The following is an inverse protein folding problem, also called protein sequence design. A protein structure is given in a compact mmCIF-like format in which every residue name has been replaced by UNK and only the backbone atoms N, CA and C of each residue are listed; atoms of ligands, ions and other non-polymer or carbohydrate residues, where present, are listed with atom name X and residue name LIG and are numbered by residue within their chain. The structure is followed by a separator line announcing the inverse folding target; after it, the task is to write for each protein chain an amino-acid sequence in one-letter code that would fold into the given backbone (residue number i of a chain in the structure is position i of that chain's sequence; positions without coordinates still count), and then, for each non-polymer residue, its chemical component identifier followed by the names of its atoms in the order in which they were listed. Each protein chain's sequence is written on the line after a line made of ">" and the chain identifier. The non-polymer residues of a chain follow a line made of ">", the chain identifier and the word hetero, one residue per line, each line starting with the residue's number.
data_IF_992042247360
#
_entry.id   IF_992042247360
#
_cell.length_a   1.000
_cell.length_b   1.000
_cell.length_c   1.000
_cell.angle_alpha   90.00
_cell.angle_beta   90.00
_cell.angle_gamma   90.00
#
_symmetry.space_group_name_H-M   'P 1'
#
loop_
_entity.id
_entity.type
_entity.pdbx_description
1 polymer ?
#
# COMPACT_ATOMS: atom_id res chain seq x y z
N UNK A 1 2.05 9.95 22.90
CA UNK A 1 1.02 10.69 22.23
C UNK A 1 -0.13 9.92 22.05
N UNK A 2 -0.32 8.82 21.50
CA UNK A 2 -1.61 7.57 21.41
C UNK A 2 -2.12 7.49 22.89
N UNK A 3 -1.00 7.58 24.21
CA UNK A 3 -2.13 7.38 25.52
C UNK A 3 -3.02 8.48 25.54
N UNK A 4 -2.25 9.89 25.39
CA UNK A 4 -3.33 10.98 25.94
C UNK A 4 -4.51 11.11 24.98
N UNK A 5 -4.97 10.89 23.64
CA UNK A 5 -5.47 10.43 22.79
C UNK A 5 -6.94 9.70 23.64
N UNK A 6 -5.98 8.60 23.85
CA UNK A 6 -7.03 7.09 24.76
C UNK A 6 -7.74 7.73 26.02
N UNK A 7 -6.88 8.50 27.02
CA UNK A 7 -6.99 9.08 27.96
C UNK A 7 -8.72 10.16 27.68
N UNK A 8 -8.19 11.23 26.51
CA UNK A 8 -9.26 12.16 26.40
C UNK A 8 -10.89 11.23 25.35
N UNK A 9 -10.30 10.13 24.71
CA UNK A 9 -11.59 9.18 24.19
C UNK A 9 -12.58 8.85 24.82
N UNK A 10 -11.80 8.44 26.04
CA UNK A 10 -12.45 7.44 27.33
C UNK A 10 -12.69 7.99 28.19
N UNK A 11 -12.38 9.38 28.67
CA UNK A 11 -13.04 10.34 29.63
C UNK A 11 -13.71 11.44 29.29
N UNK A 12 -14.28 11.25 27.67
CA UNK A 12 -15.08 11.92 27.02
C UNK A 12 -16.70 11.64 27.69
N UNK A 13 -17.21 11.34 29.06
CA UNK A 13 -18.39 10.74 28.91
C UNK A 13 -19.52 10.60 28.15
N UNK A 14 -20.00 10.98 27.53
CA UNK A 14 -21.55 11.26 26.79
C UNK A 14 -20.71 10.71 25.63
N UNK A 15 -19.89 10.58 25.13
CA UNK A 15 -18.66 10.27 22.97
C UNK A 15 -18.37 8.83 23.58
N UNK A 16 -18.32 8.62 24.66
CA UNK A 16 -17.38 7.33 24.98
C UNK A 16 -18.61 5.93 24.49
N UNK A 17 -19.96 6.13 24.99
CA UNK A 17 -20.98 4.69 24.56
C UNK A 17 -20.89 4.74 23.30
N UNK A 18 -21.14 5.71 22.39
CA UNK A 18 -20.83 5.75 20.96
C UNK A 18 -19.98 5.33 20.17
N UNK A 19 -18.76 5.36 20.74
CA UNK A 19 -17.40 4.83 20.00
C UNK A 19 -17.45 3.28 20.32
N UNK A 20 -17.94 2.94 21.28
CA UNK A 20 -18.02 1.34 21.67
C UNK A 20 -19.23 0.63 20.71
N UNK A 21 -20.05 1.20 20.57
CA UNK A 21 -21.26 0.34 19.21
C UNK A 21 -20.28 0.54 17.71
N UNK A 22 -21.77 0.13 16.96
CA UNK A 22 -21.19 0.35 15.15
C UNK A 22 -21.69 1.52 15.11
N UNK A 23 -20.88 2.04 13.89
CA UNK A 23 -20.64 3.08 13.39
C UNK A 23 -21.00 3.25 12.10
N UNK A 24 -20.99 4.59 11.41
CA UNK A 24 -20.82 4.48 9.77
C UNK A 24 -20.09 3.54 9.17
N UNK A 25 -20.62 3.14 7.98
CA UNK A 25 -19.92 2.07 7.06
C UNK A 25 -18.44 2.53 6.57
N UNK A 26 -18.56 3.92 6.21
CA UNK A 26 -17.16 4.69 5.69
C UNK A 26 -15.92 4.86 6.62
N UNK A 27 -16.93 5.14 7.76
CA UNK A 27 -15.87 5.63 8.95
C UNK A 27 -16.24 6.22 10.05
N UNK A 28 -15.46 6.67 11.10
CA UNK A 28 -15.72 7.51 11.95
C UNK A 28 -15.75 8.56 12.20
N UNK A 29 -16.72 9.35 12.31
CA UNK A 29 -16.85 10.94 12.16
C UNK A 29 -15.51 12.03 12.13
N UNK A 30 -15.57 12.05 13.26
CA UNK A 30 -13.40 12.63 13.69
C UNK A 30 -13.29 12.29 13.00
N UNK A 31 -12.40 11.20 13.06
CA UNK A 31 -11.25 10.31 12.35
C UNK A 31 -10.96 10.82 10.95
N UNK A 32 -12.39 10.40 10.23
CA UNK A 32 -12.88 11.49 8.76
C UNK A 32 -12.30 12.66 8.37
N UNK A 33 -12.82 13.37 8.91
CA UNK A 33 -12.74 14.89 9.11
C UNK A 33 -11.26 15.20 9.61
N UNK A 34 -10.39 14.96 10.83
CA UNK A 34 -9.06 15.19 11.16
C UNK A 34 -8.44 14.44 9.85
N UNK A 35 -8.41 13.54 9.45
CA UNK A 35 -7.40 13.10 8.32
C UNK A 35 -8.09 13.77 7.40
N UNK A 36 -9.17 13.83 6.73
CA UNK A 36 -8.92 14.69 5.16
C UNK A 36 -8.53 15.71 5.61
N UNK A 37 -8.20 16.58 6.38
CA UNK A 37 -7.29 17.75 6.56
C UNK A 37 -5.72 17.66 6.64
N UNK A 38 -5.75 16.02 7.58
CA UNK A 38 -4.07 16.25 7.49
C UNK A 38 -3.57 16.20 5.87
N UNK A 39 -4.24 14.75 5.35
CA UNK A 39 -3.89 15.02 4.25
C UNK A 39 -3.90 16.16 3.26
N UNK A 40 -5.00 16.82 2.99
CA UNK A 40 -4.98 18.36 2.28
C UNK A 40 -3.91 19.33 2.67
N UNK A 41 -4.01 19.28 4.16
CA UNK A 41 -2.74 19.89 4.33
C UNK A 41 -1.21 19.71 3.94
N UNK A 42 -0.83 18.38 3.74
CA UNK A 42 0.38 17.33 3.84
C UNK A 42 0.73 17.34 2.33
N UNK A 43 -0.88 17.66 1.24
CA UNK A 43 -0.34 16.65 0.03
C UNK A 43 -0.43 18.54 -0.49
N UNK A 44 -0.81 19.44 0.43
CA UNK A 44 -1.15 20.71 -0.34
C UNK A 44 -2.46 20.73 -1.38
N UNK A 45 -3.65 19.44 -1.10
CA UNK A 45 -4.78 19.68 -1.77
C UNK A 45 -6.00 19.92 -1.67
N UNK A 46 -6.71 20.06 -1.96
CA UNK A 46 -8.38 20.18 -1.34
C UNK A 46 -9.00 18.85 -1.68
N UNK A 47 -8.97 18.25 -0.34
CA UNK A 47 -9.78 16.95 -0.08
C UNK A 47 -11.21 17.25 0.92
N UNK A 48 -11.88 15.90 1.12
CA UNK A 48 -13.01 16.46 1.77
C UNK A 48 -13.00 14.93 2.41
N UNK A 49 -13.89 14.51 4.10
CA UNK A 49 -13.55 13.31 4.14
C UNK A 49 -14.92 12.41 3.35
N UNK A 50 -15.53 12.83 2.69
CA UNK A 50 -16.60 11.88 1.64
C UNK A 50 -16.19 11.40 0.76
N UNK A 51 -14.82 11.39 0.45
CA UNK A 51 -13.66 10.91 0.15
C UNK A 51 -12.62 10.14 1.13
N UNK A 52 -13.15 9.82 1.95
CA UNK A 52 -12.41 8.47 2.89
C UNK A 52 -13.05 7.85 3.50
N UNK A 53 -12.64 6.04 2.73
CA UNK A 53 -12.99 5.17 3.90
C UNK A 53 -11.97 4.70 4.88
N UNK A 54 -12.78 4.79 6.13
CA UNK A 54 -11.62 3.79 7.43
C UNK A 54 -11.87 1.99 6.99
N UNK A 55 -10.37 1.18 6.99
CA UNK A 55 -10.04 -0.03 7.08
C UNK A 55 -9.41 -0.57 7.85
N UNK A 56 -9.78 -1.41 8.44
CA UNK A 56 -8.52 -2.45 8.83
C UNK A 56 -7.23 -2.46 8.74
N UNK A 57 -6.61 -1.54 7.80
CA UNK A 57 -5.28 -1.08 7.63
C UNK A 57 -5.17 -1.27 5.70
N UNK A 58 -4.12 -1.46 5.26
CA UNK A 58 -3.44 -1.46 3.91
C UNK A 58 -4.12 -2.72 3.26
N UNK A 59 -3.96 -3.66 4.42
CA UNK A 59 -4.39 -4.99 3.41
C UNK A 59 -5.84 -5.39 3.54
N UNK A 60 -6.51 -4.98 4.84
CA UNK A 60 -7.68 -5.28 4.67
C UNK A 60 -8.78 -4.30 4.03
N UNK A 61 -8.67 -2.88 3.72
CA UNK A 61 -8.61 -1.98 2.33
C UNK A 61 -8.28 -2.28 1.14
N UNK A 62 -7.09 -2.92 0.92
CA UNK A 62 -7.44 -4.39 -0.13
C UNK A 62 -8.34 -5.07 -0.73
N UNK A 63 -8.39 -5.90 0.35
CA UNK A 63 -9.52 -6.73 0.24
C UNK A 63 -10.56 -6.36 -0.02
N UNK A 64 -11.13 -4.99 0.74
CA UNK A 64 -12.82 -4.65 1.05
C UNK A 64 -12.83 -3.92 -0.74
N UNK A 65 -11.39 -3.47 -1.54
CA UNK A 65 -11.92 -3.13 -2.94
C UNK A 65 -11.66 -4.26 -3.74
N UNK A 66 -11.41 -5.16 -3.80
CA UNK A 66 -11.44 -6.66 -4.68
C UNK A 66 -13.15 -7.15 -4.06
N UNK A 67 -13.65 -6.85 -3.34
CA UNK A 67 -14.77 -7.38 -2.71
C UNK A 67 -15.54 -6.64 -3.62
N UNK A 68 -15.67 -5.41 -3.96
CA UNK A 68 -16.40 -4.31 -3.87
C UNK A 68 -16.36 -3.85 -5.75
N UNK A 69 -15.30 -4.28 -5.95
CA UNK A 69 -14.69 -3.43 -7.68
C UNK A 69 -14.29 -4.55 -8.36
N UNK A 70 -13.98 -5.89 -7.78
CA UNK A 70 -13.94 -6.81 -9.21
C UNK A 70 -14.64 -7.80 -9.28
N UNK A 71 -14.54 -8.83 -10.03
CA UNK A 71 -15.05 -9.77 -10.21
C UNK A 71 -14.37 -10.82 -10.93
N UNK A 72 -14.31 -12.20 -10.61
CA UNK A 72 -13.78 -12.85 -11.29
C UNK A 72 -14.16 -13.85 -12.28
N UNK A 73 -15.04 -13.31 -13.00
CA UNK A 73 -15.31 -13.74 -14.56
C UNK A 73 -15.11 -12.62 -15.45
N UNK A 74 -15.66 -11.21 -14.65
CA UNK A 74 -15.30 -9.76 -15.75
C UNK A 74 -13.75 -9.51 -15.60
N UNK A 75 -13.07 -9.35 -14.69
CA UNK A 75 -11.72 -8.45 -14.25
C UNK A 75 -10.83 -9.78 -14.68
N UNK A 76 -10.26 -9.64 -15.99
CA UNK A 76 -9.21 -10.05 -16.38
C UNK A 76 -7.91 -10.38 -15.87
N UNK A 77 -6.90 -9.42 -15.31
CA UNK A 77 -5.83 -9.28 -14.42
C UNK A 77 -5.76 -8.74 -13.42
N UNK A 78 -4.64 -9.14 -12.64
CA UNK A 78 -4.29 -8.37 -12.19
C UNK A 78 -2.73 -8.15 -11.74
N UNK A 79 -2.37 -6.76 -12.42
CA UNK A 79 -0.98 -6.59 -12.76
C UNK A 79 -0.54 -6.02 -11.80
N UNK A 80 0.65 -7.13 -11.39
CA UNK A 80 1.28 -6.28 -10.27
C UNK A 80 3.03 -6.31 -10.69
N UNK A 81 3.23 -4.92 -10.05
CA UNK A 81 4.81 -4.73 -10.41
C UNK A 81 5.77 -5.43 -9.62
N UNK A 82 6.83 -5.91 -10.50
CA UNK A 82 8.08 -6.80 -9.82
C UNK A 82 9.52 -5.69 -9.36
N UNK A 83 9.83 -5.98 -8.80
CA UNK A 83 9.58 -6.68 -7.46
C UNK A 83 8.37 -6.12 -6.32
N UNK A 84 7.54 -6.90 -5.82
CA UNK A 84 6.58 -6.18 -4.95
C UNK A 84 6.91 -6.36 -3.38
N UNK A 85 5.17 -6.17 -2.61
CA UNK A 85 4.99 -6.52 -1.21
C UNK A 85 4.32 -7.77 -1.20
N UNK A 86 4.59 -9.11 -1.42
CA UNK A 86 4.72 -10.35 -1.84
C UNK A 86 3.16 -10.89 -1.09
N UNK A 87 3.01 -9.96 0.30
CA UNK A 87 1.30 -10.60 0.79
C UNK A 87 0.35 -9.81 0.11
N UNK A 88 0.70 -8.90 -0.54
CA UNK A 88 -1.05 -8.49 -1.55
C UNK A 88 -0.92 -9.73 -2.53
N UNK A 89 -0.13 -10.56 -2.81
CA UNK A 89 -0.53 -11.82 -3.66
C UNK A 89 -1.51 -12.92 -3.52
N UNK A 90 -1.32 -12.83 -1.80
CA UNK A 90 -2.16 -14.04 -1.13
C UNK A 90 -3.73 -13.12 -0.97
N UNK A 91 -3.74 -11.83 -1.30
CA UNK A 91 -5.18 -11.06 -0.73
C UNK A 91 -5.73 -11.41 -2.32
N UNK A 92 -5.03 -10.66 -3.23
CA UNK A 92 -5.68 -11.60 -4.92
C UNK A 92 -6.10 -12.96 -4.40
N UNK A 93 -5.31 -13.54 -4.27
CA UNK A 93 -5.35 -15.59 -5.13
C UNK A 93 -7.07 -15.72 -4.02
N UNK A 94 -6.90 -15.36 -2.68
CA UNK A 94 -8.02 -15.42 -1.25
C UNK A 94 -9.92 -14.72 -2.00
N UNK A 95 -9.34 -13.90 -2.88
CA UNK A 95 -10.55 -13.38 -3.91
C UNK A 95 -10.78 -13.48 -5.24
N UNK A 96 -10.05 -15.04 -5.55
CA UNK A 96 -10.47 -15.39 -6.68
C UNK A 96 -9.90 -15.07 -7.94
N UNK A 97 -8.69 -14.21 -7.63
CA UNK A 97 -7.61 -14.35 -9.09
C UNK A 97 -6.33 -15.32 -9.09
N UNK A 98 -6.18 -16.53 -8.12
CA UNK A 98 -5.10 -17.76 -8.33
C UNK A 98 -5.51 -17.70 -10.21
N UNK A 99 -4.66 -17.12 -10.60
CA UNK A 99 -3.95 -17.64 -12.18
C UNK A 99 -4.21 -16.53 -13.15
N UNK A 100 -4.31 -15.25 -12.35
CA UNK A 100 -4.76 -14.19 -13.00
C UNK A 100 -3.50 -12.94 -12.68
N UNK A 101 -3.20 -13.57 -11.34
CA UNK A 101 -1.55 -12.44 -11.07
C UNK A 101 -0.54 -12.34 -12.31
N UNK A 102 -0.54 -11.31 -12.87
CA UNK A 102 0.81 -10.76 -13.51
C UNK A 102 1.32 -10.03 -13.23
N UNK A 103 3.29 -10.23 -13.24
CA UNK A 103 4.02 -9.48 -13.33
C UNK A 103 4.34 -8.63 -14.49
N UNK A 104 4.46 -7.60 -13.88
CA UNK A 104 5.53 -6.23 -14.15
C UNK A 104 6.22 -6.07 -14.28
N UNK A 105 7.47 -5.52 -14.92
CA UNK A 105 9.10 -5.59 -14.36
C UNK A 105 8.75 -3.94 -13.75
N UNK A 106 9.96 -3.31 -13.26
CA UNK A 106 10.30 -1.88 -12.83
C UNK A 106 11.46 -1.67 -13.59
N UNK A 107 11.38 -0.82 -14.57
CA UNK A 107 12.63 0.16 -14.68
C UNK A 107 13.12 1.22 -13.73
N UNK A 108 13.76 2.28 -14.11
CA UNK A 108 14.59 3.58 -13.31
C UNK A 108 13.35 4.48 -12.38
N UNK A 109 12.20 4.05 -13.66
CA UNK A 109 10.79 5.23 -13.18
C UNK A 109 10.04 4.35 -11.80
N UNK A 110 10.16 3.13 -11.86
CA UNK A 110 8.87 2.27 -11.18
C UNK A 110 8.53 1.48 -12.45
N UNK A 111 7.30 1.25 -12.24
CA UNK A 111 6.34 0.36 -13.03
C UNK A 111 6.31 0.58 -14.78
N UNK A 112 6.95 -0.72 -15.62
CA UNK A 112 7.28 0.06 -16.74
C UNK A 112 6.02 -0.36 -17.77
N UNK A 113 5.93 0.97 -18.04
CA UNK A 113 4.56 0.98 -19.00
C UNK A 113 4.35 0.42 -20.46
N UNK A 114 5.60 0.46 -21.02
CA UNK A 114 5.78 -0.22 -21.91
C UNK A 114 5.38 -1.99 -21.97
N UNK A 115 5.81 -2.01 -21.32
CA UNK A 115 5.50 -3.80 -21.09
C UNK A 115 4.12 -3.88 -20.55
N UNK A 116 3.65 -3.37 -19.37
CA UNK A 116 2.04 -3.04 -19.19
C UNK A 116 1.70 -3.30 -20.14
N UNK A 117 1.13 -2.50 -21.17
CA UNK A 117 0.98 -2.47 -22.52
C UNK A 117 0.61 -2.88 -23.37
N UNK A 118 2.31 -3.85 -23.55
CA UNK A 118 1.78 -5.08 -24.38
C UNK A 118 1.19 -6.08 -23.63
N UNK A 119 1.34 -6.44 -22.87
CA UNK A 119 1.08 -7.70 -21.83
C UNK A 119 -0.57 -7.36 -21.71
N UNK A 120 -1.14 -6.28 -21.33
CA UNK A 120 -2.68 -5.84 -21.84
C UNK A 120 -3.25 -6.53 -23.05
N UNK A 121 -2.24 -5.75 -23.71
CA UNK A 121 -3.18 -5.71 -25.06
C UNK A 121 -2.85 -7.31 -25.72
N UNK A 122 -1.87 -7.66 -25.60
CA UNK A 122 -2.05 -9.49 -25.74
C UNK A 122 -3.11 -10.19 -25.12
N UNK A 123 -3.19 -9.77 -23.47
CA UNK A 123 -4.51 -10.64 -22.80
C UNK A 123 -5.30 -10.04 -23.69
N UNK A 124 -6.03 -9.08 -23.73
CA UNK A 124 -7.21 -8.59 -24.75
C UNK A 124 -7.56 -9.44 -25.65
N UNK A 125 -6.45 -9.72 -26.95
CA UNK A 125 -6.74 -10.35 -27.64
C UNK A 125 -6.92 -11.99 -27.76
N UNK A 126 -6.27 -12.80 -26.55
CA UNK A 126 -6.53 -13.64 -26.39
C UNK A 126 -7.63 -13.99 -25.51
N UNK A 127 -8.56 -13.25 -24.95
CA UNK A 127 -9.77 -12.97 -24.04
C UNK A 127 -10.60 -12.42 -25.59
N UNK A 128 -10.24 -12.54 -26.23
CA UNK A 128 -11.61 -11.81 -27.90
C UNK A 128 -11.90 -13.58 -27.71
N UNK A 129 -11.07 -14.13 -28.05
CA UNK A 129 -11.10 -15.48 -28.61
C UNK A 129 -11.71 -16.44 -27.57
N UNK A 130 -12.65 -16.30 -26.50
CA UNK A 130 -12.96 -16.64 -25.48
C UNK A 130 -14.64 -16.66 -25.36
N UNK A 131 -15.14 -17.45 -24.88
CA UNK A 131 -16.73 -17.18 -24.93
C UNK A 131 -16.98 -16.14 -23.39
N UNK A 132 -17.59 -15.47 -23.73
CA UNK A 132 -17.65 -14.20 -22.33
C UNK A 132 -18.09 -14.98 -21.18
N UNK A 133 -17.95 -14.68 -20.02
CA UNK A 133 -18.23 -15.83 -18.66
C UNK A 133 -19.45 -14.42 -18.31
N UNK A 134 -20.76 -14.66 -17.73
CA UNK A 134 -21.07 -14.18 -16.74
C UNK A 134 -20.63 -13.14 -15.52
N UNK A 135 -20.74 -11.91 -15.50
CA UNK A 135 -20.26 -11.54 -14.06
C UNK A 135 -21.34 -12.27 -12.84
N UNK A 136 -20.98 -12.45 -11.46
CA UNK A 136 -21.44 -12.99 -10.38
C UNK A 136 -21.60 -12.28 -9.49
N UNK A 137 -20.69 -11.00 -9.64
CA UNK A 137 -21.77 -9.77 -9.07
C UNK A 137 -22.30 -8.72 -10.16
N UNK A 138 -23.16 -8.10 -9.26
CA UNK A 138 -23.90 -7.08 -9.60
C UNK A 138 -23.77 -5.87 -9.03
N UNK A 139 -22.50 -4.84 -9.49
CA UNK A 139 -22.41 -3.69 -9.34
C UNK A 139 -23.88 -2.29 -8.74
N UNK A 140 -24.97 -2.52 -9.42
CA UNK A 140 -26.06 -1.60 -9.38
C UNK A 140 -24.95 -0.11 -9.73
N UNK A 141 -25.66 0.85 -9.34
CA UNK A 141 -25.43 1.88 -9.20
C UNK A 141 -24.46 2.71 -8.17
N UNK A 142 -23.74 1.42 -6.74
CA UNK A 142 -23.15 2.26 -5.75
C UNK A 142 -21.26 1.66 -6.21
N UNK A 143 -21.27 0.86 -7.04
CA UNK A 143 -19.98 0.05 -7.84
C UNK A 143 -19.81 0.12 -9.02
N UNK A 144 -18.58 -0.15 -9.28
CA UNK A 144 -17.45 -0.95 -10.83
C UNK A 144 -16.95 -1.63 -10.74
N UNK A 145 -17.22 -2.74 -11.76
CA UNK A 145 -16.47 -3.57 -12.28
C UNK A 145 -15.18 -3.24 -12.81
N UNK A 146 -13.96 -3.40 -12.64
CA UNK A 146 -12.83 -3.15 -13.38
C UNK A 146 -12.42 -4.02 -14.05
N UNK A 147 -12.10 -3.77 -15.52
CA UNK A 147 -11.64 -4.92 -16.45
C UNK A 147 -10.10 -5.49 -15.87
N UNK A 148 -9.10 -4.50 -15.82
CA UNK A 148 -7.67 -5.17 -15.43
C UNK A 148 -7.95 -4.50 -13.66
N UNK A 149 -6.65 -4.52 -12.75
CA UNK A 149 -6.44 -4.12 -11.41
C UNK A 149 -4.80 -4.07 -11.76
N UNK A 150 -4.02 -2.75 -11.34
CA UNK A 150 -2.84 -2.65 -11.25
C UNK A 150 -2.52 -2.24 -9.19
N UNK A 151 -1.53 -2.71 -9.22
CA UNK A 151 -1.51 -3.20 -8.02
C UNK A 151 0.23 -2.33 -7.54
N UNK A 152 0.31 -1.62 -7.39
CA UNK A 152 2.25 -0.45 -7.04
C UNK A 152 1.84 -0.09 -5.61
N UNK A 153 2.95 -0.03 -5.52
CA UNK A 153 3.48 1.06 -4.26
C UNK A 153 4.44 2.25 -4.88
N UNK A 154 3.86 3.26 -5.31
CA UNK A 154 4.77 4.40 -6.22
C UNK A 154 5.78 5.23 -5.71
N UNK A 155 5.43 5.54 -4.34
CA UNK A 155 6.57 5.77 -3.86
C UNK A 155 7.29 5.34 -2.55
N UNK A 156 8.92 5.41 -2.62
CA UNK A 156 9.59 3.96 -1.77
C UNK A 156 8.85 3.07 -1.71
N UNK A 157 8.95 2.30 -2.97
CA UNK A 157 8.44 1.04 -3.62
C UNK A 157 8.82 0.11 -2.47
N UNK A 158 8.23 -1.03 -1.89
CA UNK A 158 8.49 -2.34 -1.23
C UNK A 158 8.99 -3.18 -2.64
N UNK A 159 9.87 -4.34 -2.70
CA UNK A 159 11.30 -3.81 -1.90
C UNK A 159 12.01 -3.03 -2.39
N UNK A 160 11.84 -2.26 -3.33
CA UNK A 160 12.88 -1.56 -4.54
C UNK A 160 13.45 -0.56 -4.14
N UNK A 161 12.81 0.29 -3.02
CA UNK A 161 12.86 1.58 -2.76
C UNK A 161 12.70 3.17 -3.91
N UNK A 162 12.47 2.42 -5.32
CA UNK A 162 11.73 3.37 -6.24
C UNK A 162 10.85 4.10 -6.13
N UNK A 163 10.69 5.29 -6.19
CA UNK A 163 9.96 6.39 -6.57
C UNK A 163 9.52 6.66 -8.18
N UNK A 164 8.25 6.78 -8.68
CA UNK A 164 7.97 6.73 -9.62
C UNK A 164 7.58 8.46 -10.14
N UNK A 165 8.40 8.89 -10.99
CA UNK A 165 8.59 10.16 -11.44
C UNK A 165 7.11 10.55 -11.77
N UNK A 166 7.02 11.40 -12.06
CA UNK A 166 5.95 12.46 -12.48
C UNK A 166 4.67 12.26 -13.65
N UNK A 167 6.01 12.28 -14.34
CA UNK A 167 5.99 11.82 -15.97
C UNK A 167 5.36 10.41 -15.70
N UNK A 168 5.44 9.61 -15.21
CA UNK A 168 5.20 7.88 -14.98
C UNK A 168 3.95 8.37 -14.63
N UNK A 169 3.26 9.08 -13.40
CA UNK A 169 2.25 8.40 -13.00
C UNK A 169 1.41 9.25 -13.70
N UNK A 170 1.40 9.94 -14.73
CA UNK A 170 0.41 11.10 -15.51
C UNK A 170 0.10 9.96 -16.37
N UNK A 171 1.46 9.08 -17.04
CA UNK A 171 0.78 8.09 -18.28
C UNK A 171 0.54 6.69 -17.70
N UNK A 172 0.46 6.76 -16.34
CA UNK A 172 -0.39 5.95 -15.54
C UNK A 172 -1.59 5.95 -15.72
N UNK A 173 -1.99 7.42 -15.35
CA UNK A 173 -3.38 7.11 -14.99
C UNK A 173 -4.16 7.22 -16.07
N UNK A 174 -3.51 7.68 -17.52
CA UNK A 174 -3.84 8.41 -18.96
C UNK A 174 -4.51 6.94 -19.23
N UNK A 175 -3.96 5.76 -19.26
CA UNK A 175 -3.94 4.74 -19.61
C UNK A 175 -4.76 3.76 -18.31
N UNK A 176 -4.80 3.86 -17.38
CA UNK A 176 -6.22 3.55 -16.35
C UNK A 176 -7.44 3.85 -17.04
N UNK A 177 -7.61 5.13 -17.33
CA UNK A 177 -8.41 5.86 -18.05
C UNK A 177 -9.11 4.85 -19.32
N UNK A 178 -8.52 5.01 -20.47
CA UNK A 178 -8.14 4.03 -21.72
C UNK A 178 -8.39 2.56 -21.14
N UNK A 179 -7.92 1.80 -20.76
CA UNK A 179 -8.31 0.34 -20.88
C UNK A 179 -8.78 -0.08 -19.45
N UNK A 180 -9.99 0.74 -19.21
CA UNK A 180 -10.70 0.65 -17.59
C UNK A 180 -9.76 -0.56 -16.61
N UNK A 181 -8.76 0.15 -16.09
CA UNK A 181 -7.92 0.03 -15.02
C UNK A 181 -7.48 0.28 -13.34
N UNK A 182 -8.33 0.14 -12.76
CA UNK A 182 -8.04 0.12 -11.55
C UNK A 182 -6.85 0.01 -10.97
N UNK A 183 -6.12 1.31 -10.82
CA UNK A 183 -4.75 1.66 -9.94
C UNK A 183 -5.23 1.81 -8.31
N UNK A 184 -4.51 0.54 -7.80
CA UNK A 184 -4.27 0.63 -6.51
C UNK A 184 -3.21 1.13 -6.21
N UNK A 185 -2.63 2.35 -6.05
CA UNK A 185 -1.75 3.24 -4.95
C UNK A 185 -2.06 2.51 -3.53
N UNK A 186 -0.55 1.23 -3.26
CA UNK A 186 -0.53 1.32 -1.64
C UNK A 186 0.86 2.02 -1.03
N UNK A 187 -0.02 3.26 -0.85
CA UNK A 187 0.70 4.78 -0.29
C UNK A 187 1.04 4.78 1.25
N UNK A 188 1.52 3.00 1.79
CA UNK A 188 1.52 3.24 3.55
C UNK A 188 2.88 3.95 3.95
N UNK A 189 3.64 4.70 2.94
CA UNK A 189 5.30 4.73 2.94
C UNK A 189 5.43 6.34 2.63
N UNK A 190 4.26 7.12 2.39
CA UNK A 190 4.49 7.97 1.39
C UNK A 190 4.59 9.63 2.44
N UNK A 191 4.06 9.21 3.26
CA UNK A 191 4.52 9.89 4.97
C UNK A 191 5.89 9.93 5.47
N UNK A 192 6.74 8.81 5.09
CA UNK A 192 8.08 8.48 5.21
C UNK A 192 9.58 9.12 4.22
N UNK A 193 8.92 9.90 3.44
CA UNK A 193 9.48 10.91 2.50
C UNK A 193 10.88 11.98 3.78
N UNK A 194 11.90 11.21 3.37
CA UNK A 194 13.34 12.39 3.74
C UNK A 194 13.96 13.00 3.28
N UNK A 195 14.76 14.10 3.25
CA UNK A 195 15.84 14.42 1.90
C UNK A 195 16.97 13.88 2.54
N UNK A 196 17.80 13.20 1.72
CA UNK A 196 18.73 12.96 2.55
C UNK A 196 19.78 14.27 1.49
N UNK A 197 20.03 14.90 2.56
CA UNK A 197 21.55 16.30 2.24
C UNK A 197 22.66 15.96 1.98
N UNK A 198 23.10 16.06 0.62
CA UNK A 198 24.66 15.64 0.62
C UNK A 198 24.86 16.38 1.58
N UNK A 199 26.24 15.94 1.95
CA UNK A 199 27.09 16.82 3.00
C UNK A 199 27.61 17.82 2.44
N UNK A 200 27.55 19.26 2.85
CA UNK A 200 27.83 20.50 2.50
C UNK A 200 26.36 21.27 2.03
N UNK A 201 25.23 20.71 1.55
CA UNK A 201 24.54 21.60 0.89
C UNK A 201 23.19 21.56 1.84
N UNK A 202 23.07 21.69 2.74
CA UNK A 202 22.30 22.42 4.50
C UNK A 202 21.52 24.08 4.07
N UNK A 203 20.53 23.54 3.31
CA UNK A 203 19.78 25.52 3.39
C UNK A 203 19.36 25.54 2.12
N UNK A 204 18.91 24.33 1.23
CA UNK A 204 17.68 24.14 -0.23
C UNK A 204 17.01 23.23 -0.06
N UNK A 205 16.02 22.70 0.69
CA UNK A 205 15.68 21.70 0.09
C UNK A 205 14.10 22.10 0.09
N UNK A 206 13.79 22.19 -1.18
CA UNK A 206 12.74 22.30 -1.52
C UNK A 206 11.49 21.46 -1.19
N UNK A 207 10.44 21.25 -0.46
CA UNK A 207 9.55 20.21 0.06
C UNK A 207 8.61 19.88 -1.95
N UNK A 208 9.58 19.62 -2.66
CA UNK A 208 8.73 19.19 -3.73
C UNK A 208 8.59 17.22 -3.38
N UNK A 209 6.91 16.69 -2.82
CA UNK A 209 6.33 15.94 -2.65
C UNK A 209 5.44 15.71 -3.98
N UNK A 210 6.00 14.72 -4.69
CA UNK A 210 4.89 14.43 -5.88
C UNK A 210 3.52 14.08 -5.41
N UNK A 211 2.89 14.86 -6.84
CA UNK A 211 1.63 14.19 -6.15
C UNK A 211 1.06 12.89 -6.66
N UNK A 212 0.19 12.57 -5.51
CA UNK A 212 -0.08 10.54 -5.83
C UNK A 212 -1.51 10.93 -7.14
N UNK A 213 -1.37 9.61 -7.19
CA UNK A 213 -1.86 9.12 -8.82
C UNK A 213 -3.87 9.87 -8.52
N UNK A 214 -4.28 9.22 -7.19
CA UNK A 214 -5.94 9.96 -7.34
C UNK A 214 -5.73 11.59 -7.44
N UNK A 215 -4.72 12.22 -6.88
CA UNK A 215 -4.48 13.55 -6.98
C UNK A 215 -4.78 14.56 -8.13
N UNK A 216 -3.53 13.26 -9.02
CA UNK A 216 -3.31 13.45 -10.46
C UNK A 216 -4.71 13.19 -11.12
N UNK A 217 -5.46 12.57 -11.16
CA UNK A 217 -6.55 11.97 -11.56
C UNK A 217 -7.28 13.24 -11.12
N UNK A 218 -7.39 13.43 -10.32
CA UNK A 218 -8.56 14.55 -9.51
C UNK A 218 -8.44 16.04 -10.62
N UNK A 219 -7.24 16.20 -11.01
CA UNK A 219 -7.12 17.47 -11.46
C UNK A 219 -7.32 17.01 -13.15
N UNK A 220 -7.54 16.07 -13.44
CA UNK A 220 -8.31 15.99 -14.90
C UNK A 220 -9.81 16.23 -14.77
N UNK A 221 -10.42 16.37 -16.05
CA UNK A 221 -11.14 16.29 -16.63
C UNK A 221 -12.10 14.51 -16.58
N UNK A 222 -13.33 14.75 -16.34
CA UNK A 222 -13.84 13.74 -16.00
C UNK A 222 -14.15 12.66 -17.10
N UNK A 223 -14.12 10.88 -17.11
CA UNK A 223 -13.66 10.32 -18.06
C UNK A 223 -15.13 10.04 -18.41
N UNK A 224 -15.14 10.22 -19.71
CA UNK A 224 -16.47 9.69 -20.78
C UNK A 224 -16.99 8.19 -20.31
N UNK A 225 -15.90 7.01 -20.34
CA UNK A 225 -15.92 5.91 -20.04
C UNK A 225 -16.49 5.70 -18.60
N UNK A 226 -16.72 6.25 -17.38
CA UNK A 226 -17.06 6.50 -16.12
C UNK A 226 -17.91 8.14 -16.13
N UNK A 227 -19.37 7.53 -16.62
CA UNK A 227 -20.28 8.41 -16.26
C UNK A 227 -21.03 8.57 -14.71
N UNK A 228 -20.52 7.54 -13.99
CA UNK A 228 -20.72 7.79 -12.37
C UNK A 228 -19.61 8.82 -12.18
N UNK A 229 -18.34 8.71 -12.46
CA UNK A 229 -17.14 9.09 -11.42
C UNK A 229 -16.34 8.40 -10.50
N UNK A 230 -16.76 7.05 -10.76
CA UNK A 230 -15.98 6.21 -9.69
C UNK A 230 -14.28 6.15 -9.52
N UNK A 231 -13.72 6.73 -10.88
CA UNK A 231 -12.47 7.27 -10.86
C UNK A 231 -11.96 5.61 -11.56
N UNK A 232 -10.13 5.87 -11.63
CA UNK A 232 -9.57 4.73 -11.93
C UNK A 232 -8.20 4.49 -10.77
N UNK A 233 -7.97 5.49 -10.38
CA UNK A 233 -6.82 5.59 -9.11
C UNK A 233 -7.41 5.65 -8.10
N UNK A 234 -7.03 4.78 -7.01
CA UNK A 234 -6.78 5.05 -5.56
C UNK A 234 -5.67 5.58 -4.62
N UNK A 235 -6.01 5.85 -3.41
CA UNK A 235 -4.83 5.84 -2.41
C UNK A 235 -5.27 4.92 -1.31
N UNK A 236 -4.27 4.22 -0.84
CA UNK A 236 -4.49 3.04 -0.19
C UNK A 236 -3.69 3.09 1.42
N UNK A 237 -3.98 4.05 2.20
CA UNK A 237 -2.84 3.95 3.70
C UNK A 237 -3.40 3.47 4.61
N UNK A 238 -2.37 3.39 5.43
CA UNK A 238 -2.44 3.12 6.58
C UNK A 238 -1.74 4.13 7.99
N UNK A 239 -2.27 3.54 8.99
CA UNK A 239 -1.48 4.33 10.62
C UNK A 239 -0.39 3.30 10.71
N UNK A 240 -0.38 1.75 10.15
CA UNK A 240 0.54 0.90 10.67
C UNK A 240 1.90 1.63 10.59
N UNK A 241 2.42 2.42 9.78
CA UNK A 241 4.16 2.68 9.71
C UNK A 241 4.29 4.02 9.90
N UNK A 242 3.08 4.56 11.08
CA UNK A 242 2.78 6.11 11.18
C UNK A 242 2.56 5.92 12.85
N UNK A 243 1.76 5.06 13.32
CA UNK A 243 1.26 4.84 15.29
C UNK A 243 1.40 3.62 15.53
N UNK A 244 1.89 2.82 14.62
CA UNK A 244 2.16 1.20 14.78
C UNK A 244 1.20 0.20 14.09
N UNK A 245 1.72 -0.77 13.88
CA UNK A 245 0.80 -2.30 12.82
C UNK A 245 0.06 -2.71 13.74
N UNK A 246 -0.41 -2.63 15.35
CA UNK A 246 -1.01 -2.58 16.17
C UNK A 246 -2.42 -2.09 16.03
N UNK A 247 -2.46 -0.63 15.57
CA UNK A 247 -3.74 0.04 15.94
C UNK A 247 -4.99 -0.44 14.75
N UNK A 248 -4.11 -1.23 13.62
CA UNK A 248 -5.17 -2.32 12.58
C UNK A 248 -6.21 -0.95 12.51
N UNK A 249 -5.84 -0.50 11.59
CA UNK A 249 -6.60 1.07 11.26
C UNK A 249 -5.82 1.64 10.11
N UNK A 250 -6.78 1.75 9.05
CA UNK A 250 -6.27 2.69 7.77
C UNK A 250 -7.28 3.15 6.79
N UNK A 251 -6.83 3.94 5.80
CA UNK A 251 -8.20 4.26 4.76
C UNK A 251 -7.73 4.03 3.12
N UNK A 252 -8.89 4.14 2.34
CA UNK A 252 -8.85 4.76 1.01
C UNK A 252 -9.20 5.83 1.08
N UNK A 253 -8.52 6.58 -0.15
CA UNK A 253 -8.69 7.91 -0.02
C UNK A 253 -8.98 8.10 -1.92
N UNK A 254 -10.39 8.26 -2.17
CA UNK A 254 -10.18 8.00 -3.36
C UNK A 254 -11.99 8.88 -4.18
N UNK A 255 -12.75 8.66 -5.38
CA UNK A 255 -14.00 9.51 -5.53
C UNK A 255 -14.69 8.98 -4.20
N UNK A 256 -15.48 10.52 -4.36
CA UNK A 256 -16.91 10.58 -3.20
C UNK A 256 -18.01 8.51 -3.87
N UNK A 257 -17.98 8.64 -4.81
CA UNK A 257 -18.72 7.70 -5.50
C UNK A 257 -18.25 6.21 -5.15
N UNK A 258 -16.88 6.34 -5.27
CA UNK A 258 -16.26 5.19 -5.17
C UNK A 258 -16.06 4.53 -3.32
N UNK A 259 -15.54 5.01 -2.28
CA UNK A 259 -16.28 5.46 -1.47
C UNK A 259 -16.93 4.89 -0.70
N UNK A 260 -18.53 5.49 -1.17
CA UNK A 260 -19.80 5.05 -0.92
C UNK A 260 -19.75 3.79 -1.15
N UNK A 261 -19.56 3.20 -2.51
CA UNK A 261 -19.56 1.54 -3.31
C UNK A 261 -18.54 1.04 -2.10
N UNK A 262 -17.34 1.59 -1.46
CA UNK A 262 -16.46 1.07 -0.16
C UNK A 262 -17.38 0.33 0.64
N UNK A 263 -17.75 1.28 1.17
CA UNK A 263 -18.72 1.69 2.69
C UNK A 263 -19.93 0.37 2.39
N UNK A 264 -20.33 0.20 1.17
CA UNK A 264 -21.34 -0.55 1.09
C UNK A 264 -20.69 -1.68 0.86
N UNK A 265 -19.15 -2.45 1.44
CA UNK A 265 -18.82 -3.77 1.78
C UNK A 265 -20.06 -4.94 2.21
N UNK A 266 -20.25 -5.90 2.22
CA UNK A 266 -21.04 -6.06 3.28
C UNK A 266 -20.30 -6.51 4.64
N UNK A 267 -19.37 -6.86 4.70
CA UNK A 267 -18.58 -7.24 5.75
C UNK A 267 -18.14 -5.57 6.86
N UNK A 268 -18.43 -4.64 6.14
CA UNK A 268 -18.44 -3.15 6.60
C UNK A 268 -19.90 -2.88 6.60
N UNK A 269 -21.06 -3.14 6.42
CA UNK A 269 -22.03 -3.12 6.30
C UNK A 269 -22.78 -3.81 7.83
N UNK A 270 -22.54 -4.72 7.92
CA UNK A 270 -22.74 -5.77 9.71
C UNK A 270 -22.62 -5.12 10.66
N UNK A 271 -21.13 -4.22 10.37
CA UNK A 271 -21.10 -3.28 11.73
C UNK A 271 -20.55 -2.19 11.55
N UNK A 272 -20.57 -1.56 10.67
CA UNK A 272 -19.53 -0.34 9.97
C UNK A 272 -18.48 -0.24 9.93
N UNK A 273 -17.56 0.66 9.67
CA UNK A 273 -16.32 0.47 9.40
C UNK A 273 -15.37 -0.14 10.47
N UNK A 274 -14.26 -0.80 9.88
CA UNK A 274 -13.69 -1.54 11.17
C UNK A 274 -12.61 -0.68 12.37
N UNK A 275 -12.37 -1.66 13.25
CA UNK A 275 -11.36 -0.55 14.47
C UNK A 275 -12.36 0.91 14.70
N UNK A 276 -13.40 0.68 15.12
CA UNK A 276 -13.92 2.36 15.24
C UNK A 276 -13.53 2.49 16.87
N UNK A 277 -12.71 1.87 17.75
CA UNK A 277 -12.31 2.48 19.18
C UNK A 277 -10.78 3.26 18.47
N UNK A 278 -10.32 2.72 17.71
CA UNK A 278 -8.89 2.66 17.27
C UNK A 278 -9.28 4.15 15.95
N UNK A 279 -9.94 4.00 15.50
CA UNK A 279 -10.40 5.27 14.82
C UNK A 279 -10.63 6.66 15.59
N UNK A 280 -11.40 6.15 16.64
CA UNK A 280 -11.49 7.67 17.47
C UNK A 280 -10.29 8.37 17.86
N UNK A 281 -10.05 7.17 18.48
CA UNK A 281 -8.15 7.66 19.44
C UNK A 281 -7.56 8.13 18.14
N UNK A 282 -6.77 7.40 17.06
CA UNK A 282 -6.51 8.08 15.87
C UNK A 282 -7.02 9.46 15.63
N UNK A 283 -8.51 9.72 14.91
CA UNK A 283 -9.16 10.76 14.93
C UNK A 283 -8.48 11.86 16.11
N UNK A 284 -8.82 11.49 17.35
CA UNK A 284 -8.31 12.78 18.21
C UNK A 284 -6.77 13.24 18.61
N UNK A 285 -5.80 12.04 18.19
CA UNK A 285 -4.39 12.26 18.15
C UNK A 285 -4.39 12.94 17.13
N UNK A 286 -4.77 12.97 15.85
CA UNK A 286 -4.79 13.97 14.47
C UNK A 286 -5.25 15.34 14.86
N UNK A 287 -6.59 15.65 15.75
CA UNK A 287 -7.23 16.74 16.29
C UNK A 287 -5.90 17.47 17.07
N UNK A 288 -5.55 17.00 17.77
CA UNK A 288 -4.92 17.36 19.22
C UNK A 288 -3.39 17.85 18.51
N UNK A 289 -2.92 17.21 17.33
CA UNK A 289 -1.85 17.88 16.85
C UNK A 289 -0.37 17.11 17.34
N UNK A 290 -0.69 15.89 17.94
CA UNK A 290 0.19 14.57 18.11
C UNK A 290 1.07 14.03 16.72
N UNK A 291 0.35 14.02 15.36
CA UNK A 291 1.45 13.71 14.27
C UNK A 291 1.66 14.74 13.49
N UNK A 292 2.15 16.18 14.24
CA UNK A 292 3.55 17.41 13.76
C UNK A 292 4.33 16.81 13.84
N UNK A 293 5.72 16.32 12.72
CA UNK A 293 6.72 16.02 13.31
C UNK A 293 7.52 17.50 13.75
N UNK A 294 8.48 17.09 14.90
CA UNK A 294 9.88 17.47 14.76
C UNK A 294 10.53 16.44 15.88
N UNK A 295 10.25 15.66 17.14
CA UNK A 295 11.41 14.90 18.02
C UNK A 295 10.44 13.78 18.26
N UNK A 296 10.58 12.56 18.00
CA UNK A 296 10.14 10.99 17.90
C UNK A 296 11.61 10.10 18.58
N UNK A 297 12.75 11.05 19.48
CA UNK A 297 13.47 10.70 20.00
C UNK A 297 13.08 9.73 21.31
N UNK A 298 12.11 9.97 21.74
CA UNK A 298 12.21 9.43 23.02
C UNK A 298 11.47 7.70 23.26
N UNK A 299 11.20 7.18 22.09
CA UNK A 299 10.38 6.12 22.26
C UNK A 299 11.53 4.98 21.11
N UNK A 300 12.73 5.71 20.63
CA UNK A 300 13.34 4.85 19.92
C UNK A 300 14.51 4.07 21.23
N UNK A 301 14.49 4.90 21.98
CA UNK A 301 15.38 4.69 23.55
C UNK A 301 15.07 3.62 24.16
N UNK A 302 13.74 3.05 24.44
CA UNK A 302 12.91 2.54 25.04
C UNK A 302 12.66 0.82 24.03
N UNK A 303 13.35 0.93 22.67
CA UNK A 303 12.75 -0.36 21.86
C UNK A 303 14.52 -0.86 21.25
N UNK A 304 15.93 -0.08 22.26
CA UNK A 304 16.72 -0.83 22.07
C UNK A 304 17.70 -1.87 23.20
N UNK A 305 16.49 -1.61 23.67
CA UNK A 305 16.80 -3.11 25.18
C UNK A 305 16.21 -4.34 24.79
N UNK A 306 15.75 -4.88 24.17
CA UNK A 306 15.07 -6.35 24.19
C UNK A 306 15.02 -7.44 22.95
N UNK A 307 15.14 -7.26 22.14
CA UNK A 307 14.48 -7.94 20.92
C UNK A 307 14.85 -8.21 19.49
N UNK A 308 16.16 -7.96 19.32
CA UNK A 308 17.15 -9.11 18.33
C UNK A 308 16.77 -10.16 17.30
N UNK A 309 17.31 -9.39 15.52
CA UNK A 309 16.43 -9.44 14.81
C UNK A 309 16.85 -10.56 13.04
N UNK A 310 16.00 -10.51 12.30
CA UNK A 310 15.71 -11.17 10.84
C UNK A 310 16.06 -10.47 9.46
N UNK A 311 16.12 -10.73 9.01
CA UNK A 311 16.38 -10.56 7.49
C UNK A 311 15.33 -10.98 6.25
N UNK A 312 15.27 -10.44 5.71
CA UNK A 312 14.54 -10.63 4.41
C UNK A 312 15.32 -10.80 2.66
N UNK A 313 15.26 -11.96 2.24
CA UNK A 313 15.41 -11.87 1.28
C UNK A 313 14.91 -12.28 -0.82
N UNK A 314 15.67 -11.82 -1.66
CA UNK A 314 15.06 -11.44 -3.11
C UNK A 314 13.96 -12.37 -3.38
N UNK A 315 14.22 -13.20 -3.17
CA UNK A 315 13.04 -14.58 -4.08
C UNK A 315 11.84 -13.97 -3.37
N UNK A 316 11.70 -14.05 -1.98
CA UNK A 316 10.13 -13.53 -1.13
C UNK A 316 9.59 -12.52 -2.08
N UNK A 317 10.43 -11.45 -2.47
CA UNK A 317 9.34 -10.47 -3.49
C UNK A 317 8.42 -10.89 -4.82
N UNK A 318 9.18 -12.08 -5.49
CA UNK A 318 8.80 -12.44 -6.98
C UNK A 318 7.26 -12.60 -6.88
N UNK A 319 6.42 -12.13 -7.83
CA UNK A 319 4.97 -12.72 -8.06
C UNK A 319 4.68 -14.30 -7.96
N UNK A 320 3.58 -14.72 -7.32
CA UNK A 320 3.72 -16.01 -7.31
C UNK A 320 3.09 -16.72 -8.79
N UNK A 321 3.32 -17.52 -9.01
CA UNK A 321 2.45 -17.77 -10.51
C UNK A 321 3.12 -17.23 -11.84
N UNK A 322 3.91 -16.20 -11.55
CA UNK A 322 4.81 -15.60 -12.50
C UNK A 322 6.42 -15.24 -12.80
N UNK A 323 6.60 -16.05 -11.65
CA UNK A 323 8.36 -15.76 -11.31
C UNK A 323 9.41 -15.77 -12.75
N UNK A 324 8.88 -15.89 -13.64
CA UNK A 324 9.38 -16.56 -14.91
C UNK A 324 9.99 -15.19 -16.05
N UNK A 325 8.88 -13.73 -15.56
CA UNK A 325 8.66 -12.63 -16.32
C UNK A 325 9.68 -11.73 -15.57
N UNK A 326 9.96 -11.42 -14.08
CA UNK A 326 10.70 -10.49 -13.71
C UNK A 326 11.48 -11.26 -12.51
N UNK A 327 12.88 -11.67 -12.86
CA UNK A 327 14.02 -12.55 -11.75
C UNK A 327 14.64 -11.66 -10.86
N UNK A 328 14.34 -11.96 -9.78
CA UNK A 328 15.00 -11.16 -8.54
C UNK A 328 16.12 -11.87 -7.40
N UNK A 329 16.65 -12.79 -8.54
CA UNK A 329 17.68 -13.45 -7.81
C UNK A 329 18.71 -13.33 -7.27
N UNK A 330 19.47 -12.10 -7.46
CA UNK A 330 20.52 -11.54 -6.94
C UNK A 330 20.66 -10.36 -6.31
N UNK A 331 19.23 -10.09 -5.38
CA UNK A 331 19.02 -9.10 -4.80
C UNK A 331 18.38 -9.16 -3.36
N UNK A 332 19.07 -8.28 -2.18
CA UNK A 332 18.48 -8.21 -0.87
C UNK A 332 18.09 -6.59 -0.82
N UNK A 333 16.84 -6.83 0.31
CA UNK A 333 16.31 -5.87 1.08
C UNK A 333 16.50 -5.95 2.36
N UNK A 334 17.19 -4.44 2.41
CA UNK A 334 17.47 -4.06 4.02
C UNK A 334 16.67 -3.32 4.64
N UNK A 335 15.90 -3.45 6.11
CA UNK A 335 15.22 -2.64 6.31
C UNK A 335 15.57 -2.56 7.81
N UNK A 336 15.23 -1.29 8.16
CA UNK A 336 16.13 -0.55 9.34
C UNK A 336 14.91 0.56 9.95
N UNK A 337 13.86 -0.33 9.78
CA UNK A 337 12.60 0.74 10.83
C UNK A 337 12.71 -0.23 11.72
N UNK A 338 12.44 0.64 13.44
CA UNK A 338 12.65 0.11 14.75
C UNK A 338 14.29 -0.38 15.09
N UNK A 339 15.06 -0.37 14.43
CA UNK A 339 16.31 -0.28 14.84
C UNK A 339 17.05 0.73 15.55
N UNK A 340 18.05 0.42 15.98
CA UNK A 340 19.21 1.16 16.78
C UNK A 340 20.15 1.41 15.72
N UNK A 341 20.50 3.08 15.79
CA UNK A 341 21.47 3.21 14.67
C UNK A 341 23.13 2.06 14.72
N UNK A 342 23.29 2.05 15.99
CA UNK A 342 24.47 1.16 16.32
C UNK A 342 24.52 -0.59 15.49
N UNK A 343 23.11 -1.04 15.51
CA UNK A 343 22.37 -2.28 15.44
C UNK A 343 22.74 -1.97 13.70
N UNK A 344 22.36 -0.66 12.45
CA UNK A 344 22.07 -0.77 11.93
C UNK A 344 23.49 -0.68 11.56
N UNK A 345 24.88 -0.12 11.99
CA UNK A 345 25.78 0.19 11.36
C UNK A 345 26.59 -1.05 12.21
N UNK A 346 26.61 -1.83 12.86
CA UNK A 346 26.75 -3.61 12.63
C UNK A 346 26.40 -4.30 12.03
N UNK A 347 24.85 -4.19 12.04
CA UNK A 347 24.36 -5.28 10.73
C UNK A 347 25.03 -5.01 9.40
N UNK A 348 25.40 -3.51 8.86
CA UNK A 348 25.74 -3.40 7.57
C UNK A 348 27.39 -3.67 7.43
N UNK A 349 28.09 -3.73 8.89
CA UNK A 349 29.52 -4.01 8.29
C UNK A 349 29.34 -5.63 8.54
N UNK A 350 28.66 -5.85 9.33
CA UNK A 350 28.06 -7.88 8.96
C UNK A 350 28.28 -8.00 7.76
N UNK A 351 26.99 -7.83 6.77
CA UNK A 351 27.05 -8.27 6.20
C UNK A 351 27.57 -7.73 4.74
N UNK A 352 28.46 -6.58 4.59
CA UNK A 352 29.44 -6.37 3.96
C UNK A 352 30.79 -7.49 3.77
N UNK A 353 30.87 -7.34 5.57
CA UNK A 353 31.80 -8.84 5.15
C UNK A 353 31.56 -10.15 4.63
N UNK A 354 30.42 -10.88 5.10
CA UNK A 354 29.85 -11.76 4.44
C UNK A 354 29.83 -12.24 2.90
N UNK A 355 29.72 -10.48 2.33
CA UNK A 355 29.51 -10.81 1.02
C UNK A 355 31.02 -10.52 0.51
N UNK A 356 31.95 -9.68 1.52
CA UNK A 356 33.19 -9.99 0.29
C UNK A 356 33.90 -11.23 0.79
N UNK A 357 33.43 -12.54 1.61
CA UNK A 357 33.61 -13.84 2.22
C UNK A 357 33.20 -14.65 0.55
N UNK A 358 32.04 -14.07 0.71
CA UNK A 358 31.43 -14.60 -0.95
C UNK A 358 31.98 -14.47 -2.19
N UNK A 359 32.48 -13.52 -2.11
CA UNK A 359 33.16 -13.59 -3.55
C UNK A 359 34.26 -13.90 -3.72
N UNK A 360 34.62 -13.54 -2.05
CA UNK A 360 36.34 -14.24 -2.29
C UNK A 360 36.12 -16.16 -2.69
N UNK A 361 35.20 -16.86 -1.89
CA UNK A 361 35.25 -18.60 -2.05
C UNK A 361 33.92 -18.80 -2.76
N UNK A 362 33.56 -18.42 -3.73
CA UNK A 362 32.09 -18.40 -4.30
C UNK A 362 31.51 -20.01 -4.91
N UNK A 363 32.59 -20.95 -4.88
CA UNK A 363 32.70 -22.54 -4.87
C UNK A 363 31.83 -23.05 -3.31
N UNK A 364 32.37 -22.62 -2.07
CA UNK A 364 32.38 -22.93 -0.88
C UNK A 364 30.52 -22.88 -0.45
N UNK A 365 30.24 -21.57 -0.87
CA UNK A 365 29.11 -20.83 -0.67
C UNK A 365 28.07 -21.54 -1.74
N UNK A 366 27.91 -21.97 -2.66
CA UNK A 366 27.52 -22.58 -3.55
C UNK A 366 27.15 -23.90 -3.52
N UNK A 367 28.14 -24.75 -3.14
CA UNK A 367 28.04 -26.25 -2.32
C UNK A 367 27.10 -26.25 -1.44
N UNK A 368 27.01 -25.54 -0.44
CA UNK A 368 25.88 -25.33 0.91
C UNK A 368 24.70 -25.14 0.67
N UNK A 369 24.23 -24.39 -0.43
CA UNK A 369 22.99 -24.15 -0.74
C UNK A 369 22.22 -24.98 -0.64
N UNK A 370 23.01 -26.63 -2.06
CA UNK A 370 21.64 -27.71 -1.67
C UNK A 370 21.67 -28.30 -1.06
N UNK A 371 21.79 -28.64 0.30
CA UNK A 371 21.63 -28.65 1.54
C UNK A 371 20.25 -27.79 1.98
N UNK A 372 20.16 -26.67 2.28
CA UNK A 372 19.22 -26.10 2.36
C UNK A 372 17.72 -26.07 2.18
N UNK A 373 17.74 -26.52 0.48
CA UNK A 373 16.79 -26.54 -0.37
C UNK A 373 15.86 -27.47 0.69
N UNK A 374 16.26 -28.38 1.49
CA UNK A 374 15.32 -29.44 2.32
C UNK A 374 14.57 -28.39 3.36
N UNK A 375 15.11 -27.70 3.95
CA UNK A 375 14.96 -27.23 5.59
C UNK A 375 14.51 -25.88 5.90
N UNK A 376 14.08 -24.99 4.32
CA UNK A 376 13.50 -24.01 4.67
C UNK A 376 12.58 -24.42 5.13
N UNK A 377 12.37 -24.08 6.68
CA UNK A 377 11.48 -23.61 7.29
C UNK A 377 11.01 -22.15 7.23
N UNK A 378 10.22 -21.46 6.74
CA UNK A 378 9.61 -20.04 6.87
C UNK A 378 9.80 -19.48 8.55
N UNK A 379 10.78 -19.09 7.87
CA UNK A 379 11.02 -18.09 9.68
C UNK A 379 9.99 -16.89 9.49
N UNK A 380 8.82 -17.26 10.24
CA UNK A 380 7.58 -16.52 10.22
C UNK A 380 8.21 -14.86 10.99
N UNK A 381 8.96 -14.49 10.34
CA UNK A 381 9.20 -12.99 10.27
C UNK A 381 8.16 -11.47 10.87
N UNK A 382 7.38 -12.28 11.49
CA UNK A 382 6.66 -11.29 12.36
C UNK A 382 6.30 -11.69 13.87
N UNK A 383 7.32 -12.74 14.22
CA UNK A 383 7.87 -12.71 15.92
C UNK A 383 9.27 -12.63 15.79
#
# INVERSE_FOLDING_TARGET
>A
MLSGACQQVLAAGEDYVPILQYGPSTGHPTLKNELSRWLGEHYNVNTGPDRICVTGGASQGLSCILQSFTDPNYTKAIWIVAPCYYLACGIFEDSGFSGKLRAVPEDEEGLNLGVLRDKISQLEHDEQQKPPLKSVKYPGTTRKLYRHVVYIVPTCANPSGKTMSLRRREELVKMAREKNILVVCDDVYDFLQWFVTPKGQEGNQSDLRLPRLCDIERAMDFSEQDPLHFGYTISNGSFSKIAGPGVRTGWVEATSKFVTGLGDTASTLSGGAPSQLCAAILGESLRSGYYVREESLPVADAAVEEENLAIGYGRMFEVRGDEDSAPFRGDIRISFAWEAEEAIVEGIQRLGSLLKRMLEDKAQYESGMLKLKGQLKFVDCYK
#
